data_IF_492674821102
#
_entry.id   IF_492674821102
#
_cell.length_a   1.000
_cell.length_b   1.000
_cell.length_c   1.000
_cell.angle_alpha   90.00
_cell.angle_beta   90.00
_cell.angle_gamma   90.00
#
_symmetry.space_group_name_H-M   'P 1'
#
loop_
_entity.id
_entity.type
_entity.pdbx_description
1 polymer ?
#
# COMPACT_ATOMS: atom_id res chain seq x y z
N UNK A 1 3.68 -12.44 12.81
CA UNK A 1 4.15 -11.87 13.19
C UNK A 1 3.95 -11.02 11.82
N UNK A 2 3.50 -9.49 11.02
CA UNK A 2 2.87 -9.18 10.13
C UNK A 2 3.72 -9.40 8.54
N UNK A 3 4.44 -10.27 8.11
CA UNK A 3 6.24 -10.60 7.35
C UNK A 3 5.77 -9.83 6.23
N UNK A 4 4.69 -8.65 6.01
CA UNK A 4 4.78 -7.76 4.28
C UNK A 4 6.58 -7.30 3.91
N UNK A 5 6.36 -6.66 5.48
CA UNK A 5 8.41 -6.34 5.63
C UNK A 5 9.52 -6.83 4.71
N UNK A 6 9.23 -8.01 4.56
CA UNK A 6 9.85 -9.29 3.81
C UNK A 6 10.04 -8.66 2.45
N UNK A 7 8.83 -8.47 1.76
CA UNK A 7 8.73 -8.11 0.55
C UNK A 7 9.47 -6.77 0.10
N UNK A 8 9.72 -6.02 1.11
CA UNK A 8 10.56 -4.73 0.55
C UNK A 8 11.59 -4.65 1.83
N UNK A 9 12.34 -5.65 1.13
CA UNK A 9 14.04 -5.21 1.89
C UNK A 9 14.17 -5.90 3.58
N UNK A 10 13.12 -6.11 3.99
CA UNK A 10 12.84 -6.51 5.87
C UNK A 10 12.90 -4.84 5.87
N UNK A 11 12.48 -3.82 5.32
CA UNK A 11 12.14 -2.19 5.57
C UNK A 11 10.80 -2.39 5.94
N UNK A 12 10.83 -1.38 7.29
CA UNK A 12 9.06 -1.36 7.55
C UNK A 12 8.44 0.07 7.13
N UNK A 13 9.69 1.05 7.41
CA UNK A 13 9.68 2.28 7.01
C UNK A 13 9.94 2.73 5.86
N UNK A 14 8.92 3.64 4.79
CA UNK A 14 9.68 3.97 3.18
C UNK A 14 9.40 5.33 3.06
N UNK A 15 9.74 6.16 2.83
CA UNK A 15 9.55 7.26 2.82
C UNK A 15 9.79 7.72 1.19
N UNK A 16 8.26 7.42 0.83
CA UNK A 16 8.39 7.82 -0.94
C UNK A 16 8.35 9.24 -1.13
N UNK A 17 8.64 9.50 -2.58
CA UNK A 17 7.80 10.50 -3.53
C UNK A 17 7.38 10.27 -4.40
N UNK A 18 5.96 10.43 -4.24
CA UNK A 18 5.18 10.07 -5.57
C UNK A 18 4.76 11.83 -6.04
N UNK A 19 4.19 11.13 -7.47
CA UNK A 19 3.92 12.38 -8.12
C UNK A 19 2.25 12.70 -7.65
N UNK A 20 2.17 14.23 -7.56
CA UNK A 20 0.96 15.10 -6.81
C UNK A 20 -0.18 13.98 -8.22
N UNK A 21 -0.03 14.30 -9.53
CA UNK A 21 -0.73 13.40 -10.28
C UNK A 21 -0.07 12.60 -11.12
N UNK A 22 -1.55 11.45 -11.57
CA UNK A 22 -0.84 10.74 -12.40
C UNK A 22 -1.10 11.07 -13.47
N UNK A 23 -0.69 10.09 -14.91
CA UNK A 23 -0.74 10.16 -16.35
C UNK A 23 -1.74 10.61 -16.75
N UNK A 24 -2.64 10.92 -16.41
CA UNK A 24 -4.39 11.49 -17.01
C UNK A 24 -3.88 12.81 -16.25
N UNK A 25 -3.39 13.25 -15.29
CA UNK A 25 -3.24 14.58 -14.28
C UNK A 25 -4.12 15.00 -13.41
N UNK A 26 -4.97 13.71 -12.86
CA UNK A 26 -6.07 13.02 -12.04
C UNK A 26 -4.71 13.04 -10.89
N UNK A 27 -5.36 13.39 -9.25
CA UNK A 27 -4.69 13.10 -8.00
C UNK A 27 -4.36 11.61 -7.73
N UNK A 28 -3.58 11.72 -7.23
CA UNK A 28 -2.82 10.06 -7.32
C UNK A 28 -3.76 9.32 -5.73
N UNK A 29 -4.24 8.08 -5.79
CA UNK A 29 -5.03 7.56 -5.19
C UNK A 29 -3.98 6.35 -4.60
N UNK A 30 -4.94 5.82 -3.66
CA UNK A 30 -4.15 4.19 -2.78
C UNK A 30 -4.12 3.41 -3.77
N UNK A 31 -4.85 3.57 -5.12
CA UNK A 31 -5.20 2.04 -5.98
C UNK A 31 -3.70 2.50 -6.59
N UNK A 32 -3.31 3.90 -7.17
CA UNK A 32 -2.02 4.31 -7.50
C UNK A 32 -0.89 4.17 -6.65
N UNK A 33 -0.96 4.12 -5.57
CA UNK A 33 0.61 3.52 -4.62
C UNK A 33 0.94 1.97 -4.29
N UNK A 34 -0.80 1.01 -4.33
CA UNK A 34 -0.23 -0.11 -4.29
C UNK A 34 0.69 -0.54 -5.30
N UNK A 35 0.29 0.10 -6.97
CA UNK A 35 0.69 -0.44 -8.61
C UNK A 35 2.18 0.13 -8.04
N UNK A 36 2.46 1.25 -7.80
CA UNK A 36 3.53 2.23 -7.00
C UNK A 36 4.70 0.98 -6.49
N UNK A 37 3.90 0.69 -4.90
CA UNK A 37 4.67 -0.11 -4.14
C UNK A 37 5.24 -1.54 -4.95
N UNK A 38 4.64 -2.28 -5.76
CA UNK A 38 4.17 -3.24 -6.35
C UNK A 38 5.60 -3.48 -8.12
N UNK A 39 5.51 -2.40 -8.14
CA UNK A 39 6.36 -1.95 -9.43
C UNK A 39 7.85 -1.05 -9.34
N UNK A 40 8.00 -0.50 -7.85
CA UNK A 40 9.16 0.76 -7.90
C UNK A 40 9.71 0.01 -5.97
N UNK A 41 8.80 -0.52 -5.41
CA UNK A 41 9.42 -0.97 -4.21
C UNK A 41 10.07 -1.83 -3.35
N UNK A 42 9.10 -3.06 -3.86
CA UNK A 42 8.72 -4.80 -3.45
C UNK A 42 9.65 -5.08 -4.43
N UNK A 43 10.65 -5.59 -3.99
CA UNK A 43 11.91 -6.75 -4.36
C UNK A 43 12.11 -8.09 -4.00
N UNK A 44 11.06 -8.75 -3.97
CA UNK A 44 10.50 -10.08 -4.19
C UNK A 44 9.54 -9.89 -5.14
N UNK A 45 10.13 -11.27 -5.42
CA UNK A 45 9.03 -11.82 -6.75
C UNK A 45 7.36 -12.37 -6.33
N UNK A 46 7.12 -12.45 -5.04
CA UNK A 46 6.02 -13.07 -4.69
C UNK A 46 5.24 -11.91 -4.14
N UNK A 47 4.52 -11.18 -5.12
CA UNK A 47 3.51 -10.25 -5.22
C UNK A 47 2.48 -10.83 -5.25
N UNK A 48 1.87 -12.09 -5.17
CA UNK A 48 0.63 -12.72 -4.72
C UNK A 48 0.26 -12.12 -3.53
N UNK A 49 1.63 -12.37 -2.65
CA UNK A 49 1.33 -11.91 -0.98
C UNK A 49 1.12 -10.99 -0.87
N UNK A 50 1.08 -9.53 -1.37
CA UNK A 50 0.91 -8.33 -1.58
C UNK A 50 -0.90 -7.70 -2.35
N UNK A 51 -0.79 -8.32 -3.39
CA UNK A 51 -1.97 -7.72 -4.63
C UNK A 51 -2.70 -9.23 -5.08
N UNK A 52 -3.50 -9.42 -5.04
CA UNK A 52 -4.08 -10.94 -5.77
C UNK A 52 -5.37 -10.22 -6.55
N UNK A 53 -4.85 -10.88 -7.53
CA UNK A 53 -6.46 -10.41 -8.90
C UNK A 53 -6.15 -9.01 -9.06
N UNK A 54 -5.64 -8.23 -9.05
CA UNK A 54 -5.52 -6.81 -9.34
C UNK A 54 -6.40 -6.16 -8.23
N UNK A 55 -5.77 -6.78 -6.76
CA UNK A 55 -6.83 -5.74 -6.16
C UNK A 55 -5.74 -5.93 -4.77
N UNK A 56 -5.54 -5.11 -2.99
CA UNK A 56 -5.07 -5.52 -2.48
C UNK A 56 -5.36 -6.97 -1.50
N UNK A 57 -4.45 -7.79 -1.27
CA UNK A 57 -4.96 -9.06 -1.05
C UNK A 57 -5.44 -9.00 0.06
N UNK A 58 -6.99 -9.68 0.39
CA UNK A 58 -7.68 -10.03 1.55
C UNK A 58 -6.89 -10.24 2.51
N UNK A 59 -6.98 -9.86 4.22
CA UNK A 59 -6.11 -9.92 5.18
C UNK A 59 -5.12 -8.95 5.22
N UNK A 60 -4.95 -8.10 4.26
CA UNK A 60 -4.04 -6.72 4.56
C UNK A 60 -5.57 -5.70 4.87
N UNK A 61 -4.73 -5.27 6.14
CA UNK A 61 -5.69 -3.83 7.00
C UNK A 61 -4.73 -2.35 5.73
N UNK A 62 -5.37 -1.34 6.03
CA UNK A 62 -4.76 -0.22 5.41
C UNK A 62 -4.87 0.45 6.42
N UNK A 63 -4.14 1.13 7.08
CA UNK A 63 -4.38 2.72 7.57
C UNK A 63 -4.11 3.82 7.28
N UNK A 64 -4.69 5.18 7.09
CA UNK A 64 -4.14 5.86 6.63
C UNK A 64 -4.42 6.99 7.83
N UNK A 65 -3.26 7.53 7.99
CA UNK A 65 -3.62 8.53 9.51
C UNK A 65 -3.64 7.86 10.98
N UNK A 66 -3.44 6.49 10.57
CA UNK A 66 -4.13 5.46 12.09
C UNK A 66 -5.30 5.61 12.01
N UNK A 67 -6.05 5.95 10.98
CA UNK A 67 -7.66 5.69 10.76
C UNK A 67 -7.68 4.52 9.74
N UNK A 68 -9.14 3.81 9.48
CA UNK A 68 -9.42 2.92 9.10
C UNK A 68 -10.22 3.05 7.71
N UNK A 69 -9.27 2.71 6.49
CA UNK A 69 -9.53 3.47 4.87
C UNK A 69 -10.79 3.04 4.30
N UNK A 70 -11.53 2.09 5.23
CA UNK A 70 -12.70 1.80 4.79
C UNK A 70 -13.70 2.82 4.85
N UNK A 71 -13.53 3.94 5.97
CA UNK A 71 -14.23 4.78 5.98
C UNK A 71 -13.70 6.14 5.54
N UNK A 72 -12.83 6.11 4.57
CA UNK A 72 -11.88 7.13 3.92
C UNK A 72 -11.50 6.92 2.11
N UNK A 73 -12.45 5.72 2.09
CA UNK A 73 -12.80 5.72 0.65
C UNK A 73 -11.96 4.77 0.28
N UNK A 74 -11.08 3.77 0.72
CA UNK A 74 -10.06 2.64 -0.02
C UNK A 74 -9.32 2.81 -0.49
N UNK A 75 -8.90 2.27 -2.01
CA UNK A 75 -8.65 1.99 -2.98
C UNK A 75 -8.74 4.20 -3.91
N UNK A 76 -9.63 4.75 -3.43
CA UNK A 76 -10.17 6.11 -3.97
C UNK A 76 -9.62 7.16 -3.36
N UNK A 77 -9.04 6.82 -2.03
CA UNK A 77 -8.52 7.91 -1.58
C UNK A 77 -7.66 9.28 -1.85
N UNK A 78 -7.78 10.05 -2.41
CA UNK A 78 -6.80 10.77 -2.95
C UNK A 78 -5.49 11.23 -2.09
N UNK A 79 -4.10 10.76 -2.45
CA UNK A 79 -3.39 10.32 -1.09
C UNK A 79 -2.49 12.52 -0.43
N UNK A 80 -2.38 12.66 0.40
CA UNK A 80 -2.08 14.07 0.67
C UNK A 80 -0.70 13.87 0.88
N UNK A 81 -0.03 15.19 1.29
CA UNK A 81 1.15 15.21 1.42
C UNK A 81 1.33 15.21 2.51
N UNK A 82 2.26 14.62 3.08
CA UNK A 82 2.02 13.93 4.73
C UNK A 82 1.34 13.14 5.33
N UNK A 83 0.80 12.26 4.70
CA UNK A 83 0.29 11.13 5.05
C UNK A 83 1.31 10.00 5.40
N UNK A 84 0.38 9.02 6.70
CA UNK A 84 1.01 8.32 6.89
C UNK A 84 0.50 6.56 6.58
N UNK A 85 0.50 5.88 5.75
CA UNK A 85 -0.48 4.77 5.50
C UNK A 85 0.53 3.60 5.50
N UNK A 86 -0.32 2.40 6.84
CA UNK A 86 0.50 1.61 7.21
C UNK A 86 -0.27 -0.09 6.16
N UNK A 87 0.59 -0.14 6.22
CA UNK A 87 -0.31 -2.16 5.43
C UNK A 87 0.01 -2.86 6.97
N UNK A 88 -1.05 -3.84 7.50
CA UNK A 88 -0.70 -4.85 8.37
C UNK A 88 -1.53 -6.40 7.87
N UNK A 89 -0.47 -7.19 7.53
CA UNK A 89 -1.24 -8.50 7.52
C UNK A 89 -1.65 -9.08 8.62
N UNK A 90 -2.81 -9.37 8.71
CA UNK A 90 -3.31 -10.39 9.62
C UNK A 90 -3.49 -11.56 9.63
N UNK A 91 -3.57 -12.02 7.85
CA UNK A 91 -3.73 -13.63 7.96
C UNK A 91 -1.88 -14.60 8.81
N UNK A 92 -1.43 -13.95 9.21
CA UNK A 92 0.05 -14.53 10.03
C UNK A 92 -0.12 -14.83 11.61
N UNK A 93 -1.31 -14.88 12.30
CA UNK A 93 -1.60 -14.57 13.58
C UNK A 93 -1.09 -16.47 13.59
N UNK A 94 -0.02 -16.69 14.17
CA UNK A 94 0.24 -18.10 14.48
C UNK A 94 1.86 -17.88 15.12
#
# INVERSE_FOLDING_TARGET
SGGLEMLFSNKRQHALAIPAANQDGKPVDIAYLIDHLCQNVMDDSRKDLFVLDNHLRPGILVLINDADWELEGEEAYEIQSGDNILFVSTLHGG
#
